data_IF_278545670453
#
_entry.id   IF_278545670453
#
_cell.length_a   1.000
_cell.length_b   1.000
_cell.length_c   1.000
_cell.angle_alpha   90.00
_cell.angle_beta   90.00
_cell.angle_gamma   90.00
#
_symmetry.space_group_name_H-M   'P 1'
#
loop_
_entity.id
_entity.type
_entity.pdbx_description
1 polymer ?
#
# COMPACT_ATOMS: atom_id res chain seq x y z
N UNK A 1 1.37 -25.46 -22.19
CA UNK A 1 2.16 -23.57 -22.40
C UNK A 1 0.99 -22.74 -22.82
N UNK A 2 0.41 -21.93 -21.71
CA UNK A 2 -0.66 -21.49 -22.39
C UNK A 2 0.02 -20.50 -22.78
N UNK A 3 -0.46 -19.43 -24.12
CA UNK A 3 0.29 -18.46 -24.37
C UNK A 3 -0.98 -17.34 -23.92
N UNK A 4 -0.61 -16.38 -22.64
CA UNK A 4 -1.65 -15.16 -22.20
C UNK A 4 -1.27 -14.28 -23.19
N UNK A 5 -2.21 -13.93 -24.02
CA UNK A 5 -2.48 -12.89 -24.80
C UNK A 5 -2.82 -11.24 -24.02
N UNK A 6 -1.91 -11.09 -23.30
CA UNK A 6 -2.39 -9.50 -22.80
C UNK A 6 -2.85 -8.51 -23.96
N UNK A 7 -4.40 -9.18 -23.87
CA UNK A 7 -5.36 -7.77 -24.45
C UNK A 7 -5.75 -6.90 -23.13
N UNK A 8 -4.37 -5.81 -22.91
CA UNK A 8 -4.72 -4.70 -21.89
C UNK A 8 -5.33 -3.79 -23.08
N UNK A 9 -6.62 -3.57 -22.61
CA UNK A 9 -7.43 -2.39 -23.23
C UNK A 9 -6.33 -1.20 -22.91
N UNK A 10 -6.09 -0.09 -23.71
CA UNK A 10 -5.10 1.16 -23.28
C UNK A 10 -6.44 2.04 -22.02
N UNK A 11 -5.67 2.00 -20.75
CA UNK A 11 -5.66 2.81 -20.00
C UNK A 11 -6.87 4.47 -20.64
N UNK A 12 -7.76 4.42 -20.17
CA UNK A 12 -8.89 5.62 -20.09
C UNK A 12 -7.98 6.46 -20.05
N UNK A 13 -7.33 7.60 -20.31
CA UNK A 13 -6.67 8.62 -20.38
C UNK A 13 -7.42 9.17 -18.82
N UNK A 14 -8.75 9.24 -18.36
CA UNK A 14 -9.61 9.95 -17.50
C UNK A 14 -9.71 8.38 -16.34
N UNK A 15 -9.02 8.72 -15.52
CA UNK A 15 -9.55 8.25 -13.98
C UNK A 15 -10.75 8.45 -13.49
N UNK A 16 -11.38 8.11 -13.50
CA UNK A 16 -13.24 7.79 -13.14
C UNK A 16 -13.08 7.97 -11.47
N UNK A 17 -13.12 9.14 -10.43
CA UNK A 17 -12.79 9.35 -9.33
C UNK A 17 -14.03 10.08 -8.60
N UNK A 18 -14.95 9.50 -7.61
CA UNK A 18 -15.75 9.81 -6.83
C UNK A 18 -15.40 10.67 -5.61
N UNK A 19 -15.30 11.76 -6.00
CA UNK A 19 -14.92 12.79 -4.24
C UNK A 19 -15.84 13.02 -3.41
N UNK A 20 -15.93 12.85 -2.28
CA UNK A 20 -17.00 12.84 -1.07
C UNK A 20 -16.04 13.84 0.02
N UNK A 21 -16.91 15.11 0.40
CA UNK A 21 -16.49 15.90 0.97
C UNK A 21 -16.17 15.43 2.72
N UNK A 22 -16.83 14.52 2.96
CA UNK A 22 -16.92 13.71 3.99
C UNK A 22 -17.25 12.45 4.32
N UNK A 23 -16.87 11.45 4.76
CA UNK A 23 -17.38 9.88 4.95
C UNK A 23 -16.57 9.73 5.75
N UNK A 24 -17.13 8.11 6.62
CA UNK A 24 -16.52 7.62 7.71
C UNK A 24 -15.22 7.10 7.16
N UNK A 25 -15.32 6.39 6.38
CA UNK A 25 -14.01 5.62 5.45
C UNK A 25 -14.03 5.24 4.53
N UNK A 26 -13.45 5.89 3.32
CA UNK A 26 -13.09 5.69 2.08
C UNK A 26 -13.29 3.81 1.44
N UNK A 27 -12.37 3.00 2.38
CA UNK A 27 -12.56 1.68 2.17
C UNK A 27 -14.10 1.23 2.73
N UNK A 28 -14.37 1.60 3.70
CA UNK A 28 -15.89 1.25 4.21
C UNK A 28 -17.09 1.66 2.99
N UNK A 29 -16.77 2.96 2.57
CA UNK A 29 -17.57 3.62 1.71
C UNK A 29 -17.62 2.31 0.16
N UNK A 30 -16.41 1.93 -0.28
CA UNK A 30 -16.07 1.54 -1.28
C UNK A 30 -16.75 -0.20 -0.85
N UNK A 31 -16.53 -0.61 0.24
CA UNK A 31 -17.51 -2.04 0.31
C UNK A 31 -18.80 -1.99 0.42
N UNK A 32 -19.25 -0.76 1.04
CA UNK A 32 -20.79 -0.64 0.79
C UNK A 32 -21.33 -0.57 -0.67
N UNK A 33 -20.73 -0.11 -1.77
CA UNK A 33 -21.09 -0.40 -2.88
C UNK A 33 -20.70 -0.70 -4.22
N UNK A 34 -19.79 -1.92 -3.51
CA UNK A 34 -18.85 -2.71 -4.32
C UNK A 34 -19.26 -3.73 -5.22
N UNK A 35 -20.73 -3.92 -5.17
CA UNK A 35 -21.50 -4.46 -6.30
C UNK A 35 -21.64 -3.48 -7.35
N UNK A 36 -21.78 -2.28 -6.90
CA UNK A 36 -22.27 -1.00 -7.68
C UNK A 36 -21.19 -0.52 -8.75
N UNK A 37 -20.07 -0.69 -8.00
CA UNK A 37 -18.59 0.08 -8.82
C UNK A 37 -18.06 -0.81 -9.93
N UNK A 38 -17.41 -0.11 -10.78
CA UNK A 38 -16.25 -0.86 -11.88
C UNK A 38 -15.26 -1.26 -11.28
N UNK A 39 -14.86 -1.89 -12.09
CA UNK A 39 -13.17 -2.27 -12.33
C UNK A 39 -12.05 -0.85 -12.26
N UNK A 40 -11.66 -0.74 -10.95
CA UNK A 40 -10.69 0.59 -11.05
C UNK A 40 -11.45 1.92 -10.71
N UNK A 41 -12.94 1.71 -10.11
CA UNK A 41 -13.71 2.47 -9.61
C UNK A 41 -12.58 3.35 -8.28
N UNK A 42 -12.55 4.65 -8.16
CA UNK A 42 -11.71 5.54 -7.42
C UNK A 42 -12.39 6.32 -6.20
N UNK A 43 -13.24 6.18 -5.23
CA UNK A 43 -13.75 7.17 -4.16
C UNK A 43 -12.09 7.57 -3.06
N UNK A 44 -12.32 9.14 -3.10
CA UNK A 44 -11.70 9.87 -2.39
C UNK A 44 -12.11 11.11 -1.69
N UNK A 45 -11.84 11.03 -0.93
CA UNK A 45 -12.41 11.59 0.41
C UNK A 45 -11.18 13.33 0.84
N UNK A 46 -11.91 14.67 1.11
CA UNK A 46 -11.63 15.70 1.73
C UNK A 46 -11.15 15.15 3.14
N UNK A 47 -12.40 14.52 3.77
CA UNK A 47 -12.28 14.23 5.43
C UNK A 47 -12.92 12.80 5.40
N UNK A 48 -11.79 12.12 6.19
CA UNK A 48 -12.28 10.54 6.82
C UNK A 48 -12.32 10.97 8.65
N UNK A 49 -13.91 10.58 8.92
CA UNK A 49 -14.31 11.16 10.11
C UNK A 49 -13.74 9.45 11.27
N UNK A 50 -13.27 8.66 10.67
CA UNK A 50 -13.29 7.16 10.94
C UNK A 50 -11.99 6.67 10.27
N UNK A 51 -11.21 7.11 9.78
CA UNK A 51 -10.34 6.75 8.91
C UNK A 51 -9.46 5.40 9.31
N UNK A 52 -9.30 4.66 8.65
CA UNK A 52 -9.16 3.05 9.18
C UNK A 52 -7.57 2.43 8.80
N UNK A 53 -6.61 1.88 9.68
CA UNK A 53 -5.46 1.29 9.07
C UNK A 53 -5.49 -0.24 9.36
N UNK A 54 -4.85 -1.25 8.95
CA UNK A 54 -4.16 -2.55 9.52
C UNK A 54 -4.55 -2.53 10.62
N UNK A 55 -5.34 -3.56 11.10
CA UNK A 55 -5.96 -4.53 12.72
C UNK A 55 -6.17 -3.23 13.71
N UNK A 56 -6.81 -2.31 13.31
CA UNK A 56 -7.56 -1.63 14.38
C UNK A 56 -7.00 -0.10 14.44
N UNK A 57 -5.63 -0.10 14.01
CA UNK A 57 -5.15 1.01 13.85
C UNK A 57 -6.13 2.19 13.37
N UNK A 58 -6.03 3.45 13.31
CA UNK A 58 -6.95 4.57 12.68
C UNK A 58 -5.14 5.49 11.89
N UNK A 59 -6.13 5.94 10.94
CA UNK A 59 -5.32 6.99 9.74
C UNK A 59 -6.13 8.55 9.79
N UNK A 60 -5.40 9.01 10.26
CA UNK A 60 -5.12 10.75 11.27
C UNK A 60 -4.81 11.64 9.76
N UNK A 61 -5.84 12.41 9.51
CA UNK A 61 -5.59 14.00 8.70
C UNK A 61 -5.98 14.70 9.08
N UNK A 62 -5.58 15.77 8.11
CA UNK A 62 -6.33 16.74 8.27
C UNK A 62 -7.01 17.32 6.69
N UNK A 63 -8.49 17.62 7.22
CA UNK A 63 -8.68 17.65 6.34
C UNK A 63 -8.37 18.41 4.87
N UNK A 64 -8.43 17.68 3.20
CA UNK A 64 -7.96 18.55 2.57
C UNK A 64 -6.53 18.89 2.11
N UNK A 65 -5.96 18.15 3.24
CA UNK A 65 -3.86 18.10 3.03
C UNK A 65 -3.61 16.68 2.37
N UNK A 66 -4.25 15.86 2.37
CA UNK A 66 -3.63 14.33 1.89
C UNK A 66 -4.20 13.73 1.06
N UNK A 67 -3.64 13.01 0.54
CA UNK A 67 -4.55 11.80 -0.57
C UNK A 67 -5.53 10.75 0.42
N UNK A 68 -6.19 10.78 0.89
CA UNK A 68 -7.15 9.65 1.32
C UNK A 68 -8.02 9.07 0.10
N UNK A 69 -8.22 7.50 -0.24
CA UNK A 69 -8.66 7.57 -1.24
C UNK A 69 -9.24 6.01 -0.96
N UNK A 70 -9.76 5.21 -1.58
CA UNK A 70 -9.58 3.30 -1.92
C UNK A 70 -10.22 3.22 -3.60
N UNK A 71 -9.21 2.66 -4.23
CA UNK A 71 -9.62 1.96 -5.62
C UNK A 71 -10.21 0.49 -5.50
N UNK A 72 -11.58 0.36 -6.15
CA UNK A 72 -11.67 -1.28 -6.21
C UNK A 72 -11.03 -1.71 -7.51
N UNK A 73 -10.53 -3.03 -7.33
CA UNK A 73 -10.33 -4.08 -7.80
C UNK A 73 -11.01 -5.19 -8.03
N UNK A 74 -11.73 -5.79 -9.32
CA UNK A 74 -12.02 -6.89 -9.46
C UNK A 74 -11.13 -7.56 -10.44
N UNK A 75 -11.64 -8.83 -10.31
CA UNK A 75 -11.16 -9.70 -10.51
C UNK A 75 -11.74 -10.61 -11.85
N UNK A 76 -11.56 -11.51 -12.78
CA UNK A 76 -12.23 -12.11 -13.52
C UNK A 76 -12.43 -11.43 -14.73
N UNK A 77 -13.79 -11.72 -15.55
CA UNK A 77 -14.33 -11.40 -16.89
C UNK A 77 -14.31 -10.31 -17.60
N UNK A 78 -13.32 -9.33 -18.17
CA UNK A 78 -13.27 -7.74 -18.34
C UNK A 78 -12.52 -7.05 -17.06
N UNK A 79 -11.88 -7.93 -16.72
CA UNK A 79 -11.32 -6.96 -15.18
C UNK A 79 -9.75 -7.44 -15.29
N UNK A 80 -9.30 -7.94 -13.73
CA UNK A 80 -7.98 -8.55 -13.67
C UNK A 80 -7.75 -9.54 -13.75
N UNK A 81 -6.66 -10.61 -14.04
CA UNK A 81 -6.52 -12.16 -14.14
C UNK A 81 -7.39 -12.31 -12.72
N UNK A 82 -7.89 -13.74 -12.89
CA UNK A 82 -8.43 -13.98 -11.89
C UNK A 82 -6.87 -14.50 -10.36
N UNK A 83 -6.98 -14.20 -9.23
CA UNK A 83 -5.74 -14.23 -8.25
C UNK A 83 -6.47 -15.03 -7.29
N UNK A 84 -5.87 -15.98 -7.03
CA UNK A 84 -5.85 -17.37 -5.95
C UNK A 84 -5.97 -16.34 -4.74
N UNK A 85 -6.61 -16.59 -3.59
CA UNK A 85 -6.10 -15.93 -1.95
C UNK A 85 -4.83 -16.42 -1.36
N UNK A 86 -4.16 -17.62 -1.72
CA UNK A 86 -2.70 -18.01 -1.26
C UNK A 86 -1.62 -17.02 -2.06
N UNK A 87 -2.01 -15.91 -2.88
CA UNK A 87 -1.07 -15.17 -3.21
C UNK A 87 -1.60 -13.87 -3.68
N UNK A 88 -2.54 -13.51 -2.79
CA UNK A 88 -3.36 -12.22 -2.59
C UNK A 88 -2.14 -10.98 -1.97
N UNK A 89 -0.76 -11.69 -1.58
CA UNK A 89 0.15 -10.39 -1.07
C UNK A 89 0.63 -9.98 -2.62
N UNK A 90 0.32 -9.81 -3.33
CA UNK A 90 1.05 -9.28 -4.98
C UNK A 90 -0.08 -7.91 -5.15
N UNK A 91 -1.13 -8.13 -4.32
CA UNK A 91 -1.60 -6.82 -4.48
C UNK A 91 -0.91 -5.71 -3.20
N UNK A 92 -0.39 -6.50 -2.37
CA UNK A 92 0.62 -5.70 -1.36
C UNK A 92 1.55 -4.71 -2.87
N UNK A 93 2.12 -5.82 -3.12
CA UNK A 93 3.27 -5.48 -4.20
C UNK A 93 2.95 -4.56 -4.86
N UNK A 94 2.14 -4.44 -5.45
CA UNK A 94 1.88 -3.91 -6.69
C UNK A 94 1.32 -2.65 -6.46
N UNK A 95 0.18 -2.16 -5.17
CA UNK A 95 0.35 -1.30 -4.75
C UNK A 95 1.24 -0.12 -4.08
N UNK A 96 2.32 -0.77 -3.24
CA UNK A 96 3.13 -0.57 -2.70
C UNK A 96 4.56 0.12 -3.48
N UNK A 97 4.72 -0.06 -4.93
CA UNK A 97 5.61 -0.41 -5.94
C UNK A 97 4.88 0.82 -6.70
N UNK A 98 3.55 0.27 -7.24
CA UNK A 98 3.04 1.95 -7.76
C UNK A 98 3.31 3.27 -7.26
N UNK A 99 2.46 3.42 -5.79
CA UNK A 99 3.03 4.82 -4.80
C UNK A 99 4.38 4.72 -4.84
N UNK A 100 5.63 4.18 -4.69
CA UNK A 100 7.13 4.36 -5.06
C UNK A 100 7.06 4.83 -5.91
N UNK A 101 7.29 4.59 -7.26
CA UNK A 101 7.04 4.78 -8.52
C UNK A 101 6.79 6.45 -8.60
N UNK A 102 5.25 6.56 -8.33
CA UNK A 102 4.41 7.89 -8.26
C UNK A 102 5.77 9.09 -7.26
N UNK A 103 6.29 8.81 -5.89
CA UNK A 103 6.91 9.51 -4.96
C UNK A 103 8.54 9.74 -5.66
N UNK A 104 8.61 8.81 -6.36
CA UNK A 104 9.71 8.79 -6.84
C UNK A 104 9.85 9.83 -8.24
N UNK A 105 9.13 10.14 -8.78
CA UNK A 105 8.56 10.79 -10.35
C UNK A 105 8.37 12.00 -9.70
N UNK A 106 8.22 12.49 -8.38
CA UNK A 106 8.30 13.88 -7.75
C UNK A 106 9.38 14.18 -6.85
N UNK A 107 10.86 12.80 -7.38
CA UNK A 107 11.77 13.56 -6.70
C UNK A 107 11.91 12.58 -5.29
N UNK A 108 11.08 12.35 -4.49
CA UNK A 108 11.44 11.81 -3.37
C UNK A 108 11.47 10.10 -3.28
N UNK A 109 13.00 10.01 -2.93
CA UNK A 109 13.32 8.48 -2.60
C UNK A 109 12.72 7.83 -1.72
N UNK A 110 12.27 6.71 -1.99
CA UNK A 110 11.55 6.08 -0.62
C UNK A 110 11.80 4.47 -0.54
N UNK A 111 11.30 3.98 0.27
CA UNK A 111 11.35 2.39 0.69
C UNK A 111 10.17 1.92 1.59
N UNK A 112 10.23 0.63 0.42
CA UNK A 112 8.69 -0.31 1.49
C UNK A 112 9.14 -0.84 2.79
N UNK A 113 8.66 -0.39 3.78
CA UNK A 113 8.51 -0.85 5.36
C UNK A 113 7.43 -1.60 5.37
N UNK A 114 7.71 -3.07 5.27
CA UNK A 114 6.77 -4.33 5.10
C UNK A 114 5.93 -4.08 6.22
N UNK A 115 4.88 -4.92 6.42
CA UNK A 115 4.02 -5.03 4.91
C UNK A 115 3.93 -4.21 3.99
N UNK A 116 3.32 -2.87 4.20
CA UNK A 116 2.49 -1.56 3.25
C UNK A 116 2.45 -0.89 3.84
N UNK A 117 3.74 0.11 4.15
CA UNK A 117 3.81 1.41 4.61
C UNK A 117 5.17 2.00 3.78
N UNK A 118 4.92 2.96 3.18
CA UNK A 118 5.99 3.96 2.58
C UNK A 118 6.78 4.80 3.37
N UNK A 119 8.33 4.63 3.94
CA UNK A 119 8.64 5.13 4.66
C UNK A 119 9.65 6.24 3.30
N UNK A 120 10.03 7.17 3.99
CA UNK A 120 11.14 8.19 3.53
C UNK A 120 12.12 8.19 4.33
N UNK A 121 13.23 7.80 4.56
CA UNK A 121 14.32 7.32 5.72
C UNK A 121 13.68 7.07 6.68
N UNK A 122 13.59 7.31 7.97
CA UNK A 122 12.72 6.89 9.30
C UNK A 122 11.39 7.00 9.56
N UNK A 123 10.68 8.00 8.20
CA UNK A 123 9.54 8.48 8.34
C UNK A 123 8.49 8.09 7.73
N UNK A 124 7.39 7.76 8.01
CA UNK A 124 6.28 7.12 7.55
C UNK A 124 5.80 8.31 6.82
N UNK A 125 5.37 7.84 5.32
CA UNK A 125 4.55 9.06 4.59
C UNK A 125 3.58 8.96 3.81
N UNK A 126 3.18 7.25 3.58
CA UNK A 126 2.29 6.24 3.51
C UNK A 126 1.90 5.45 3.83
N UNK A 127 0.22 5.22 3.67
CA UNK A 127 0.24 3.40 4.79
C UNK A 127 -1.20 3.10 3.66
N UNK A 128 -1.42 1.90 3.83
CA UNK A 128 -1.92 1.37 2.76
C UNK A 128 -3.11 0.20 3.84
N UNK A 129 -4.17 0.14 3.11
CA UNK A 129 -5.06 -1.23 3.77
C UNK A 129 -6.09 -1.74 2.42
N UNK A 130 -5.52 -2.81 2.58
CA UNK A 130 -6.27 -3.93 0.98
C UNK A 130 -7.02 -4.97 2.34
N UNK A 131 -8.50 -4.84 1.53
CA UNK A 131 -9.33 -5.76 1.97
C UNK A 131 -9.92 -6.61 1.18
N UNK A 132 -10.37 -7.75 0.97
CA UNK A 132 -10.73 -8.70 0.14
C UNK A 132 -11.57 -9.42 0.39
N UNK A 133 -12.08 -9.45 -1.28
CA UNK A 133 -13.69 -10.55 -0.80
C UNK A 133 -13.22 -11.36 -1.84
N UNK A 134 -13.92 -12.74 -1.40
CA UNK A 134 -13.17 -14.11 -2.01
C UNK A 134 -14.19 -14.92 -2.06
N UNK A 135 -14.23 -15.52 -3.22
CA UNK A 135 -15.30 -16.65 -3.62
C UNK A 135 -14.51 -18.27 -3.14
N UNK A 136 -14.79 -19.06 -2.77
CA UNK A 136 -14.09 -20.40 -2.64
C UNK A 136 -12.47 -19.45 -2.59
N UNK A 137 -11.84 -20.46 -3.64
CA UNK A 137 -9.69 -19.94 -3.00
C UNK A 137 -9.56 -18.24 -4.14
N UNK A 138 -10.38 -17.87 -4.33
CA UNK A 138 -10.33 -16.79 -5.38
C UNK A 138 -11.15 -15.62 -5.19
N UNK A 139 -10.14 -14.75 -4.95
CA UNK A 139 -10.44 -13.12 -4.79
C UNK A 139 -11.43 -12.52 -6.15
N UNK A 140 -12.62 -12.05 -5.40
CA UNK A 140 -13.75 -11.60 -6.52
C UNK A 140 -13.55 -10.03 -6.51
N UNK A 141 -13.35 -8.99 -5.68
CA UNK A 141 -12.80 -8.16 -5.44
C UNK A 141 -11.85 -7.77 -4.25
N UNK A 142 -10.96 -6.29 -4.83
CA UNK A 142 -10.28 -5.87 -3.57
C UNK A 142 -10.82 -4.73 -3.32
N UNK A 143 -10.62 -3.86 -2.06
CA UNK A 143 -10.80 -2.31 -1.95
C UNK A 143 -9.68 -1.97 -1.13
N UNK A 144 -8.99 -1.31 -1.89
CA UNK A 144 -6.87 -0.71 -1.72
C UNK A 144 -7.40 0.32 -1.20
N UNK A 145 -7.37 0.64 0.14
CA UNK A 145 -7.45 1.88 0.82
C UNK A 145 -5.96 2.44 0.87
N UNK A 146 -5.40 3.77 0.83
CA UNK A 146 -4.23 4.48 0.50
C UNK A 146 -4.31 5.33 0.88
N UNK A 147 -3.80 6.01 1.82
CA UNK A 147 -2.97 7.00 2.61
C UNK A 147 -1.82 8.21 2.29
N UNK A 148 -1.89 8.58 1.80
CA UNK A 148 -0.67 9.37 1.36
C UNK A 148 -0.53 11.13 1.98
N UNK A 149 0.41 11.03 2.65
CA UNK A 149 0.36 12.66 3.43
C UNK A 149 1.05 13.42 2.34
N UNK A 150 0.30 14.57 2.34
CA UNK A 150 0.74 15.37 0.74
C UNK A 150 0.95 17.16 1.87
N UNK A 151 0.19 17.48 1.77
CA UNK A 151 0.45 18.94 2.41
C UNK A 151 0.35 18.99 3.35
N UNK A 152 0.35 18.38 4.70
CA UNK A 152 0.13 17.90 6.23
C UNK A 152 1.54 18.58 6.64
N UNK A 153 1.54 19.67 6.88
CA UNK A 153 3.15 20.10 8.18
C UNK A 153 3.15 19.53 9.30
N UNK A 154 1.77 19.36 10.18
CA UNK A 154 1.89 19.20 11.33
C UNK A 154 1.07 18.17 11.47
N UNK A 155 1.37 17.19 12.95
CA UNK A 155 0.61 16.14 12.69
C UNK A 155 0.32 15.94 14.35
N UNK A 156 -0.47 15.34 14.68
CA UNK A 156 -0.39 14.70 16.03
C UNK A 156 0.48 13.61 16.80
N UNK A 157 0.51 14.62 17.69
CA UNK A 157 1.71 14.06 18.53
C UNK A 157 1.83 12.60 19.19
N UNK A 158 0.86 11.78 18.76
CA UNK A 158 0.26 10.18 18.90
C UNK A 158 1.21 9.76 17.53
N UNK A 159 1.36 10.04 16.64
CA UNK A 159 1.65 9.45 15.73
C UNK A 159 3.18 9.62 15.79
N UNK A 160 4.00 8.54 15.45
CA UNK A 160 5.22 8.37 15.28
C UNK A 160 5.69 8.77 13.92
N UNK A 161 7.00 9.76 13.75
CA UNK A 161 7.67 9.85 12.87
C UNK A 161 6.41 9.74 11.43
N UNK A 162 5.78 10.89 11.63
CA UNK A 162 5.10 10.99 10.03
C UNK A 162 5.62 11.65 9.10
N UNK A 163 6.01 11.96 8.11
CA UNK A 163 6.34 13.13 6.92
C UNK A 163 5.35 13.43 5.78
N UNK A 164 5.41 14.45 5.06
CA UNK A 164 4.67 14.55 3.95
C UNK A 164 5.44 15.09 2.85
N UNK A 165 5.01 14.86 1.50
CA UNK A 165 5.79 15.57 0.41
C UNK A 165 6.12 16.53 0.86
N UNK A 166 5.12 17.77 0.81
CA UNK A 166 5.25 19.13 1.24
C UNK A 166 6.66 19.34 1.96
N UNK A 167 7.08 18.81 3.01
CA UNK A 167 7.67 18.95 3.96
C UNK A 167 9.17 18.32 3.54
N UNK A 168 9.12 17.45 2.40
CA UNK A 168 10.50 16.88 1.93
C UNK A 168 10.77 17.87 1.10
N UNK A 169 9.87 18.04 -0.52
CA UNK A 169 9.92 19.27 -1.15
C UNK A 169 9.72 20.46 -1.32
N UNK A 170 9.12 20.75 -0.43
CA UNK A 170 8.75 22.08 -0.16
C UNK A 170 7.83 22.87 -1.04
N UNK A 171 7.39 22.05 -1.78
CA UNK A 171 6.24 22.44 -2.77
C UNK A 171 4.80 21.72 -2.16
N UNK A 172 3.84 22.65 -2.57
CA UNK A 172 2.26 22.57 -2.33
C UNK A 172 1.75 21.82 -3.48
N UNK A 173 1.27 20.96 -3.82
CA UNK A 173 0.68 19.90 -4.36
C UNK A 173 -1.04 20.08 -4.93
N UNK A 174 -1.66 20.29 -5.62
CA UNK A 174 -2.89 20.24 -6.11
C UNK A 174 -3.37 18.89 -5.98
N UNK A 175 -3.96 18.23 -4.70
CA UNK A 175 -4.42 16.84 -4.67
C UNK A 175 -5.49 16.45 -5.56
N UNK A 176 -6.19 17.24 -5.91
CA UNK A 176 -7.53 17.06 -7.31
C UNK A 176 -6.59 16.38 -8.55
N UNK A 177 -5.45 17.41 -8.48
CA UNK A 177 -4.72 17.14 -10.23
C UNK A 177 -3.88 15.85 -9.87
N UNK A 178 -3.55 15.91 -8.44
CA UNK A 178 -1.95 14.66 -8.39
C UNK A 178 -2.97 13.05 -8.11
N UNK A 179 -4.09 13.03 -7.56
CA UNK A 179 -4.87 11.59 -7.53
C UNK A 179 -4.37 10.90 -8.75
N UNK A 180 -5.26 11.43 -9.83
CA UNK A 180 -5.24 10.50 -10.64
C UNK A 180 -3.60 10.03 -11.68
N UNK A 181 -2.94 10.81 -11.16
CA UNK A 181 -1.26 10.57 -11.51
C UNK A 181 -0.98 9.28 -10.65
N UNK A 182 -1.27 9.42 -9.61
CA UNK A 182 -1.05 8.18 -8.51
C UNK A 182 -1.43 7.18 -8.65
N UNK A 183 -3.07 7.23 -9.14
CA UNK A 183 -3.88 5.59 -9.69
C UNK A 183 -3.68 5.56 -10.86
N UNK A 184 -2.81 6.01 -11.65
CA UNK A 184 -2.14 5.59 -13.01
C UNK A 184 -0.73 4.68 -12.59
N UNK A 185 -0.06 5.14 -11.77
CA UNK A 185 1.40 4.05 -11.54
C UNK A 185 1.00 3.22 -10.44
N UNK A 186 -0.65 3.04 -10.04
CA UNK A 186 -1.12 1.67 -9.36
C UNK A 186 -1.53 1.28 -10.35
N UNK A 187 -2.11 1.55 -11.13
CA UNK A 187 -2.62 0.62 -12.19
C UNK A 187 -1.94 -0.40 -13.01
N UNK A 188 -0.53 0.78 -13.77
CA UNK A 188 0.24 -0.08 -13.81
C UNK A 188 0.65 -1.44 -13.47
N UNK A 189 0.95 -1.16 -12.25
CA UNK A 189 1.88 -1.98 -11.26
C UNK A 189 0.27 -3.50 -11.24
N UNK A 190 -0.89 -3.01 -11.51
CA UNK A 190 -1.62 -4.12 -11.24
C UNK A 190 -1.73 -4.88 -12.48
N UNK A 191 -1.97 -3.98 -13.73
CA UNK A 191 -1.21 -5.08 -15.21
C UNK A 191 -0.15 -5.77 -14.79
N UNK A 192 0.87 -6.22 -13.72
CA UNK A 192 1.75 -7.44 -13.80
C UNK A 192 1.72 -7.70 -12.53
N UNK A 193 1.95 -9.14 -12.55
CA UNK A 193 2.17 -9.62 -11.04
C UNK A 193 3.70 -9.90 -10.88
N UNK A 194 4.24 -10.09 -11.92
CA UNK A 194 5.57 -10.05 -11.63
C UNK A 194 6.50 -8.83 -10.76
N UNK A 195 6.79 -9.26 -9.92
CA UNK A 195 7.36 -7.97 -9.31
C UNK A 195 8.05 -8.04 -7.63
N UNK A 196 8.48 -9.58 -7.76
CA UNK A 196 8.52 -10.10 -6.32
C UNK A 196 9.71 -9.38 -6.09
N UNK A 197 11.00 -9.27 -6.66
CA UNK A 197 12.31 -8.74 -6.92
C UNK A 197 12.22 -7.52 -6.74
N UNK A 198 11.71 -6.83 -7.26
CA UNK A 198 11.78 -5.49 -7.35
C UNK A 198 11.17 -4.69 -5.88
N UNK A 199 10.37 -5.75 -5.16
CA UNK A 199 9.74 -5.05 -4.20
C UNK A 199 10.46 -5.44 -2.98
N UNK A 200 11.14 -6.18 -3.34
CA UNK A 200 12.46 -6.63 -1.88
C UNK A 200 13.36 -6.12 -2.27
N UNK A 201 14.00 -5.44 -3.46
CA UNK A 201 15.45 -4.49 -3.16
C UNK A 201 14.59 -3.42 -3.08
N UNK A 202 13.43 -2.48 -2.49
CA UNK A 202 12.77 -1.43 -1.89
C UNK A 202 12.44 -1.69 -0.62
N UNK A 203 12.81 -3.03 0.10
CA UNK A 203 12.63 -2.82 1.59
C UNK A 203 13.42 -2.20 2.02
N UNK A 204 12.51 -1.27 3.07
CA UNK A 204 13.14 -0.46 3.98
C UNK A 204 14.57 -1.83 5.08
N UNK A 205 15.29 -1.29 5.31
CA UNK A 205 16.56 -1.82 5.58
C UNK A 205 17.24 -3.32 4.68
N UNK A 206 16.52 -3.94 3.80
CA UNK A 206 16.85 -5.15 3.17
C UNK A 206 18.41 -4.95 3.21
N UNK A 207 19.21 -6.51 3.18
CA UNK A 207 20.42 -6.97 3.54
C UNK A 207 21.19 -6.40 4.81
N UNK A 208 20.72 -5.14 5.38
CA UNK A 208 20.82 -5.06 6.01
C UNK A 208 20.86 -5.54 7.99
N UNK A 209 22.05 -5.43 8.63
CA UNK A 209 21.46 -6.11 10.20
C UNK A 209 21.03 -4.97 10.73
N UNK A 210 20.01 -4.88 11.56
CA UNK A 210 19.30 -4.30 12.71
C UNK A 210 18.73 -5.10 13.49
N UNK A 211 18.25 -4.47 14.72
CA UNK A 211 17.71 -5.23 15.73
C UNK A 211 15.66 -4.91 15.34
N UNK A 212 15.50 -6.04 15.52
CA UNK A 212 13.91 -6.24 15.66
C UNK A 212 13.64 -6.96 17.25
N UNK A 213 12.67 -6.52 17.64
CA UNK A 213 11.84 -7.19 18.86
C UNK A 213 10.70 -8.92 18.05
N UNK A 214 10.79 -9.89 18.60
CA UNK A 214 10.12 -11.20 18.64
C UNK A 214 8.85 -10.82 19.25
N UNK A 215 7.92 -10.12 19.11
CA UNK A 215 6.50 -9.67 19.23
C UNK A 215 6.09 -10.71 20.16
N UNK A 216 6.29 -11.94 20.26
CA UNK A 216 5.32 -12.97 21.48
C UNK A 216 6.21 -13.42 22.49
N UNK A 217 7.85 -13.32 22.38
CA UNK A 217 8.72 -13.33 23.84
C UNK A 217 9.44 -12.03 23.95
N UNK A 218 9.05 -11.12 23.32
CA UNK A 218 9.68 -9.60 23.67
C UNK A 218 11.55 -9.90 23.18
N UNK A 219 11.65 -10.63 22.74
CA UNK A 219 13.31 -10.97 22.91
C UNK A 219 13.91 -10.23 21.30
N UNK A 220 14.80 -9.25 21.96
CA UNK A 220 15.52 -8.65 20.57
C UNK A 220 16.20 -9.70 19.67
N UNK A 221 15.96 -9.63 18.62
CA UNK A 221 17.36 -10.14 17.78
C UNK A 221 17.88 -8.99 16.78
N UNK A 222 19.03 -10.11 16.34
CA UNK A 222 19.92 -9.54 15.31
C UNK A 222 19.97 -9.59 13.95
N UNK A 223 18.97 -9.17 13.21
CA UNK A 223 18.97 -10.05 11.63
C UNK A 223 18.55 -9.45 10.57
N UNK A 224 19.40 -9.76 9.41
CA UNK A 224 18.69 -8.77 8.14
C UNK A 224 17.51 -9.28 7.32
N UNK A 225 16.76 -8.37 6.84
CA UNK A 225 15.83 -8.97 5.71
C UNK A 225 16.48 -9.49 3.92
N UNK A 226 16.03 -10.53 4.15
CA UNK A 226 16.03 -11.00 3.15
C UNK A 226 15.30 -11.75 1.57
N UNK A 227 13.98 -10.87 2.09
CA UNK A 227 12.93 -11.03 1.36
C UNK A 227 11.54 -11.07 2.57
N UNK A 228 10.39 -11.35 1.15
CA UNK A 228 9.44 -11.71 1.53
C UNK A 228 8.57 -12.57 0.62
N UNK A 229 8.36 -13.90 1.74
CA UNK A 229 8.02 -14.91 0.77
C UNK A 229 6.32 -14.67 -0.22
N UNK A 230 5.98 -15.60 -0.82
CA UNK A 230 4.79 -15.38 -1.52
C UNK A 230 3.56 -15.32 -0.77
N UNK A 231 3.41 -15.79 0.85
CA UNK A 231 2.30 -15.74 1.40
C UNK A 231 2.74 -14.38 2.35
N UNK A 232 3.42 -13.47 1.92
CA UNK A 232 4.29 -12.10 2.75
C UNK A 232 4.57 -12.35 3.29
N UNK A 233 5.03 -13.33 4.14
CA UNK A 233 6.05 -13.21 5.31
C UNK A 233 7.49 -12.75 5.08
N UNK A 234 7.77 -12.12 6.02
CA UNK A 234 9.07 -11.46 6.19
C UNK A 234 9.64 -12.35 6.42
N UNK A 235 10.89 -12.37 5.71
CA UNK A 235 11.70 -13.28 5.89
C UNK A 235 13.16 -12.60 6.31
N UNK A 236 13.64 -13.42 7.79
CA UNK A 236 14.78 -12.73 8.33
C UNK A 236 16.06 -13.26 8.48
N UNK A 237 17.06 -13.23 8.10
CA UNK A 237 18.24 -13.84 8.85
C UNK A 237 19.17 -13.92 9.39
N UNK A 238 19.66 -14.56 10.64
CA UNK A 238 20.47 -13.98 11.93
C UNK A 238 22.04 -13.83 11.14
N UNK A 239 22.95 -13.32 11.83
CA UNK A 239 24.34 -13.34 11.87
C UNK A 239 24.67 -14.66 11.99
N UNK A 240 24.22 -16.07 12.45
CA UNK A 240 24.58 -17.26 12.06
C UNK A 240 23.87 -17.96 11.25
N UNK A 241 23.24 -17.20 10.34
CA UNK A 241 23.13 -17.66 8.98
C UNK A 241 21.50 -18.62 9.13
N UNK A 242 20.72 -18.56 10.02
CA UNK A 242 19.62 -19.25 10.24
C UNK A 242 18.52 -17.93 10.11
N UNK A 243 17.47 -18.60 9.29
CA UNK A 243 16.45 -17.68 8.61
C UNK A 243 14.80 -18.28 9.37
N UNK A 244 14.33 -17.48 9.19
CA UNK A 244 12.67 -17.55 10.11
C UNK A 244 11.80 -17.03 9.16
N UNK A 245 10.88 -16.97 9.17
CA UNK A 245 9.75 -16.23 8.56
C UNK A 245 8.94 -15.55 9.81
N UNK A 246 8.15 -14.42 9.27
CA UNK A 246 7.19 -13.78 10.36
C UNK A 246 6.05 -13.33 9.88
N UNK A 247 4.72 -13.68 10.50
CA UNK A 247 3.71 -12.90 9.92
C UNK A 247 3.24 -11.65 10.70
N UNK A 248 3.06 -10.37 9.96
CA UNK A 248 2.72 -9.30 10.41
C UNK A 248 2.36 -9.43 11.72
N UNK A 249 2.97 -8.07 13.17
CA UNK A 249 2.70 -8.35 14.39
C UNK A 249 3.72 -9.67 14.96
N UNK A 250 4.33 -10.04 14.55
CA UNK A 250 5.39 -11.02 15.03
C UNK A 250 6.61 -10.65 15.26
N UNK A 251 7.17 -9.58 14.80
CA UNK A 251 8.28 -9.07 14.65
C UNK A 251 7.93 -7.56 14.86
N UNK A 252 9.06 -6.50 15.17
CA UNK A 252 8.79 -5.49 15.13
C UNK A 252 10.04 -4.84 14.80
N UNK A 253 10.13 -3.82 14.19
CA UNK A 253 11.64 -2.84 13.80
C UNK A 253 11.90 -2.04 15.22
N UNK A 254 12.87 -2.17 15.43
CA UNK A 254 13.59 -1.29 16.03
C UNK A 254 14.03 0.14 15.58
N UNK A 255 12.76 1.38 15.40
CA UNK A 255 13.08 2.20 15.17
C UNK A 255 13.55 3.51 15.72
#
# INVERSE_FOLDING_TARGET
>A
MYKYTTNSEPMKEEVDILWLDEVDSTNNEALRHISELDNLSVIAAVHQTSGRGQRGNSWLTHAGKNMTFSMVVKFGDGALPPLEASRQFVLTRCVTLGVSDYLESEGIDCSVKWPNDIYVRNKKICGMLIENTLTDTFLTASVIGVGLNVNQNEFPPQLVNPVSMTMLTGKEYDIKAELPKLCRFIHHRLCSYDNAYEYAARLYRFGSFNEYVVCSTGVPIRARIVGVSDRGMLCLETEKGERSEFAFKEISYVI
#
